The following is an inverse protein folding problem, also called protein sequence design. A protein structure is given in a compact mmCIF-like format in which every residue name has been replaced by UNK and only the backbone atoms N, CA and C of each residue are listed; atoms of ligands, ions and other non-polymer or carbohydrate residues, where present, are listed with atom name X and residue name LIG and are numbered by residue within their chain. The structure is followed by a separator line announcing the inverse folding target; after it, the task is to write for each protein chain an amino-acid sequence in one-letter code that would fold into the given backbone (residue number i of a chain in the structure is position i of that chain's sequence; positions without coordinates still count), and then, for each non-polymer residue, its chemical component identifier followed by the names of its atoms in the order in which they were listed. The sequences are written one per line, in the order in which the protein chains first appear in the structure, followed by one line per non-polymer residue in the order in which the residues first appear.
data_IF_453980882832
#
_entry.id   IF_453980882832
#
_cell.length_a   1.000
_cell.length_b   1.000
_cell.length_c   1.000
_cell.angle_alpha   90.00
_cell.angle_beta   90.00
_cell.angle_gamma   90.00
#
_symmetry.space_group_name_H-M   'P 1'
#
loop_
_entity.id
_entity.type
_entity.pdbx_description
1 polymer ?
#
# COMPACT_ATOMS: atom_id res chain seq x y z
N UNK A 1 12.88 -27.93 22.65
CA UNK A 1 11.50 -28.29 21.71
C UNK A 1 12.79 -28.54 20.36
N UNK A 2 12.47 -29.75 20.33
CA UNK A 2 13.31 -30.23 18.98
C UNK A 2 12.28 -30.33 18.01
N UNK A 3 12.90 -29.92 17.17
CA UNK A 3 12.07 -29.48 15.46
C UNK A 3 12.08 -31.32 14.65
N UNK A 4 12.00 -31.98 15.31
CA UNK A 4 11.99 -33.45 15.04
C UNK A 4 11.13 -33.26 13.76
N UNK A 5 12.04 -33.67 12.33
CA UNK A 5 10.77 -33.42 10.98
C UNK A 5 10.83 -35.15 10.97
N UNK A 6 9.36 -35.73 10.59
CA UNK A 6 8.99 -36.49 10.72
C UNK A 6 8.98 -36.73 9.42
N UNK A 7 9.53 -37.93 9.06
CA UNK A 7 9.80 -38.27 7.22
C UNK A 7 9.75 -39.48 7.46
N UNK A 8 8.69 -39.76 6.65
CA UNK A 8 8.28 -41.37 5.81
C UNK A 8 8.90 -41.27 5.00
N UNK A 9 9.17 -43.13 4.87
CA UNK A 9 9.83 -43.58 3.67
C UNK A 9 8.18 -44.46 3.29
N UNK A 10 8.48 -44.40 1.80
CA UNK A 10 7.29 -45.75 0.96
C UNK A 10 8.55 -46.64 0.83
N UNK A 11 7.76 -48.29 0.56
CA UNK A 11 8.37 -49.53 -0.19
C UNK A 11 8.82 -48.71 -1.50
N UNK A 12 8.64 -48.04 -2.26
CA UNK A 12 9.84 -47.45 -3.58
C UNK A 12 10.79 -46.55 -2.97
N UNK A 13 10.78 -46.32 -1.58
CA UNK A 13 12.01 -45.26 -1.31
C UNK A 13 11.78 -43.95 -1.50
N UNK A 14 10.15 -43.77 -1.49
CA UNK A 14 10.17 -41.54 -1.62
C UNK A 14 9.54 -41.72 -0.43
N UNK A 15 10.12 -40.33 -0.16
CA UNK A 15 10.28 -40.02 1.32
C UNK A 15 9.47 -38.56 1.33
N UNK A 16 8.64 -38.54 2.12
CA UNK A 16 7.79 -37.59 2.38
C UNK A 16 8.03 -36.63 4.10
N UNK A 17 7.07 -35.60 3.80
CA UNK A 17 7.18 -34.90 5.17
C UNK A 17 6.19 -34.80 5.28
N UNK A 18 6.13 -35.15 7.59
CA UNK A 18 4.70 -35.37 7.66
C UNK A 18 4.73 -33.90 8.57
N UNK A 19 3.29 -32.90 7.80
CA UNK A 19 3.33 -31.66 8.44
C UNK A 19 2.89 -31.38 9.94
N UNK A 20 3.74 -30.73 10.86
CA UNK A 20 2.82 -30.26 11.94
C UNK A 20 1.56 -30.01 12.03
N UNK A 21 0.53 -30.85 12.84
CA UNK A 21 -0.70 -30.48 12.91
C UNK A 21 -0.47 -29.51 13.80
N UNK A 22 -0.63 -28.24 14.09
CA UNK A 22 -1.17 -27.33 14.99
C UNK A 22 -2.64 -27.11 15.26
N UNK A 23 -3.02 -27.43 16.62
CA UNK A 23 -4.33 -26.89 17.00
C UNK A 23 -4.98 -25.46 16.81
N UNK A 24 -3.47 -24.51 17.08
CA UNK A 24 -3.72 -23.22 16.96
C UNK A 24 -4.14 -22.90 15.52
N UNK A 25 -5.24 -21.77 15.18
CA UNK A 25 -5.44 -21.29 14.24
C UNK A 25 -3.90 -20.20 13.93
N UNK A 26 -3.58 -19.82 12.37
CA UNK A 26 -2.80 -19.10 11.75
C UNK A 26 -2.88 -17.76 12.64
N UNK A 27 -1.65 -17.30 12.87
CA UNK A 27 -1.45 -15.91 13.85
C UNK A 27 -2.03 -14.72 12.45
N UNK A 28 -3.08 -13.91 12.79
CA UNK A 28 -3.74 -12.50 11.89
C UNK A 28 -1.82 -12.05 11.05
N UNK A 29 -1.81 -12.46 9.79
CA UNK A 29 -0.76 -11.30 8.91
C UNK A 29 -1.14 -9.83 8.87
N UNK A 30 -0.44 -8.83 9.63
CA UNK A 30 -0.45 -7.68 9.65
C UNK A 30 -0.93 -6.92 8.24
N UNK A 31 -1.97 -6.48 7.66
CA UNK A 31 -1.96 -6.03 6.08
C UNK A 31 -1.50 -4.63 5.64
N UNK A 32 -0.60 -4.50 4.90
CA UNK A 32 -0.26 -3.53 4.68
C UNK A 32 -1.27 -2.38 4.27
N UNK A 33 -1.40 -1.00 4.76
CA UNK A 33 -2.20 -0.32 4.77
C UNK A 33 -2.15 -0.11 3.09
N UNK A 34 -3.91 -0.67 2.89
CA UNK A 34 -3.57 -0.16 1.36
C UNK A 34 -4.34 1.85 1.31
N UNK A 35 -3.77 2.03 -0.06
CA UNK A 35 -3.59 3.43 0.05
C UNK A 35 -4.87 3.90 0.04
N UNK A 36 -5.77 4.43 0.82
CA UNK A 36 -6.83 4.99 0.43
C UNK A 36 -7.16 6.05 -0.68
N UNK A 37 -7.77 6.07 -1.45
CA UNK A 37 -7.70 7.40 -2.28
C UNK A 37 -9.01 8.00 -1.78
N UNK A 38 -8.30 8.83 -1.23
CA UNK A 38 -9.28 9.86 -0.43
C UNK A 38 -9.45 11.09 -1.99
N UNK A 39 -10.54 10.79 -1.77
CA UNK A 39 -11.93 11.50 -3.16
C UNK A 39 -12.11 13.12 -2.22
N UNK A 40 -11.47 13.91 -1.90
CA UNK A 40 -11.54 15.13 -1.44
C UNK A 40 -12.59 15.68 -2.62
N UNK A 41 -14.07 15.73 -2.16
CA UNK A 41 -15.19 16.31 -3.38
C UNK A 41 -15.19 17.73 -2.90
N UNK A 42 -15.19 18.13 -1.35
CA UNK A 42 -14.64 19.79 -1.15
C UNK A 42 -13.70 20.78 -2.01
N UNK A 43 -12.57 19.58 -2.11
CA UNK A 43 -11.68 20.68 -2.92
C UNK A 43 -11.36 20.31 -3.59
N UNK A 44 -11.86 19.94 -4.75
CA UNK A 44 -12.67 19.44 -5.79
C UNK A 44 -13.55 20.93 -6.38
N UNK A 45 -14.41 21.36 -5.56
CA UNK A 45 -15.77 22.19 -6.01
C UNK A 45 -14.76 23.32 -5.16
N UNK A 46 -13.80 23.64 -4.34
CA UNK A 46 -13.19 25.13 -4.53
C UNK A 46 -12.23 25.33 -5.87
N UNK A 47 -11.94 24.50 -6.45
CA UNK A 47 -11.41 24.62 -7.85
C UNK A 47 -11.85 24.85 -8.74
N UNK A 48 -13.19 24.18 -8.80
CA UNK A 48 -14.32 24.55 -10.18
C UNK A 48 -14.96 25.50 -10.11
N UNK A 49 -14.63 26.64 -8.60
CA UNK A 49 -15.21 27.53 -8.17
C UNK A 49 -14.62 28.90 -8.66
N UNK A 50 -13.41 28.97 -9.06
CA UNK A 50 -12.61 29.43 -9.09
C UNK A 50 -11.77 29.63 -10.68
N UNK A 51 -13.15 28.98 -11.62
CA UNK A 51 -12.26 29.22 -13.47
C UNK A 51 -14.32 29.97 -13.68
N UNK A 52 -15.27 29.93 -12.89
CA UNK A 52 -16.60 30.42 -13.37
C UNK A 52 -16.69 31.72 -12.42
N UNK A 53 -16.13 32.62 -12.76
CA UNK A 53 -16.15 34.55 -12.88
C UNK A 53 -15.28 35.54 -12.91
N UNK A 54 -15.31 36.05 -13.86
CA UNK A 54 -14.46 37.01 -13.69
C UNK A 54 -13.21 37.11 -14.82
N UNK A 55 -13.73 37.33 -16.18
CA UNK A 55 -13.20 38.19 -17.16
C UNK A 55 -12.33 38.78 -15.98
N UNK A 56 -11.22 39.84 -16.83
CA UNK A 56 -10.37 40.86 -16.43
C UNK A 56 -9.65 40.84 -15.17
N UNK A 57 -8.70 40.36 -15.29
CA UNK A 57 -7.28 40.86 -14.74
C UNK A 57 -6.11 40.10 -14.67
N UNK A 58 -5.38 40.68 -15.87
CA UNK A 58 -3.81 40.58 -15.71
C UNK A 58 -3.41 39.67 -15.14
N UNK A 59 -2.97 38.31 -15.78
CA UNK A 59 -1.42 37.41 -15.39
C UNK A 59 -0.50 38.08 -15.51
N UNK A 60 0.22 38.61 -14.38
CA UNK A 60 1.80 38.94 -14.22
C UNK A 60 2.23 38.14 -13.65
N UNK A 61 2.77 37.21 -14.09
CA UNK A 61 3.88 36.15 -12.97
C UNK A 61 4.54 36.73 -12.37
N UNK A 62 4.96 36.14 -11.03
CA UNK A 62 5.80 36.30 -10.10
C UNK A 62 7.31 36.16 -10.49
N UNK A 63 7.83 36.95 -10.80
CA UNK A 63 9.33 37.09 -10.74
C UNK A 63 10.30 36.26 -9.85
N UNK A 64 11.03 35.18 -9.70
CA UNK A 64 11.70 34.30 -9.20
C UNK A 64 12.96 35.42 -9.12
N UNK A 65 13.41 35.59 -7.93
CA UNK A 65 14.59 36.20 -7.01
C UNK A 65 15.21 34.78 -6.35
N UNK A 66 15.62 34.24 -7.40
CA UNK A 66 16.92 33.17 -6.93
C UNK A 66 17.73 32.62 -7.42
N UNK A 67 18.69 33.27 -8.15
CA UNK A 67 20.07 32.76 -8.37
C UNK A 67 21.42 33.36 -8.00
N UNK A 68 21.92 32.62 -6.75
CA UNK A 68 23.32 32.44 -6.04
C UNK A 68 23.92 31.21 -5.77
N UNK A 69 24.88 30.84 -6.92
CA UNK A 69 25.77 30.14 -7.18
C UNK A 69 26.65 30.26 -7.98
#
# INVERSE_FOLDING_TARGET
MDNVVDIVSTPKGQRYLIPDVTTCPPTPKKQAPKKQRSVNVLAKKFNEAAYEEDDDMSTAPPKNKGQST
#
